data_IF_472681642996
#
_entry.id   IF_472681642996
#
_cell.length_a   1.000
_cell.length_b   1.000
_cell.length_c   1.000
_cell.angle_alpha   90.00
_cell.angle_beta   90.00
_cell.angle_gamma   90.00
#
_symmetry.space_group_name_H-M   'P 1'
#
loop_
_entity.id
_entity.type
_entity.pdbx_description
1 polymer ?
#
# COMPACT_ATOMS: atom_id res chain seq x y z
N UNK A 1 -14.17 40.49 -4.27
CA UNK A 1 -13.08 39.53 -4.27
C UNK A 1 -12.61 39.13 -3.01
N UNK A 2 -12.95 37.95 -2.33
CA UNK A 2 -12.42 37.35 -1.16
C UNK A 2 -11.41 36.28 -1.68
N UNK A 3 -10.09 36.65 -1.67
CA UNK A 3 -9.01 35.13 -1.90
C UNK A 3 -9.05 34.23 -0.45
N UNK A 4 -9.96 33.23 -0.61
CA UNK A 4 -10.15 32.16 0.13
C UNK A 4 -8.38 31.75 0.39
N UNK A 5 -7.68 32.19 1.94
CA UNK A 5 -6.31 31.78 2.18
C UNK A 5 -6.51 30.22 2.70
N UNK A 6 -6.15 29.35 1.69
CA UNK A 6 -5.58 28.06 1.90
C UNK A 6 -4.63 27.71 2.88
N UNK A 7 -4.32 27.39 4.07
CA UNK A 7 -3.53 27.05 4.77
C UNK A 7 -2.33 26.40 4.10
N UNK A 8 -1.04 26.32 4.17
CA UNK A 8 -0.25 26.10 3.43
C UNK A 8 -0.23 24.20 3.58
N UNK A 9 0.00 23.55 2.72
CA UNK A 9 -0.10 22.05 3.58
C UNK A 9 1.01 21.73 4.18
N UNK A 10 1.25 20.87 5.28
CA UNK A 10 2.06 20.31 5.86
C UNK A 10 2.11 18.75 5.65
N UNK A 11 3.66 18.73 5.17
CA UNK A 11 3.82 16.87 5.24
C UNK A 11 4.52 16.37 6.48
N UNK A 12 4.50 16.66 7.23
CA UNK A 12 5.45 15.93 8.43
C UNK A 12 4.52 14.38 8.67
N UNK A 13 5.59 13.97 8.93
CA UNK A 13 5.01 12.72 9.83
C UNK A 13 4.50 12.42 11.09
N UNK A 14 5.07 13.23 11.55
CA UNK A 14 4.77 13.36 12.78
C UNK A 14 2.57 14.00 13.25
N UNK A 15 2.65 14.03 11.87
CA UNK A 15 0.89 14.40 11.61
C UNK A 15 0.36 13.33 11.23
N UNK A 16 1.17 12.27 10.54
CA UNK A 16 0.39 11.13 10.33
C UNK A 16 -0.21 10.06 11.36
N UNK A 17 -1.72 9.99 11.39
CA UNK A 17 -1.97 9.26 12.36
C UNK A 17 -2.57 7.93 11.38
N UNK A 18 -2.11 6.54 12.19
CA UNK A 18 -2.65 5.33 11.58
C UNK A 18 -3.77 5.28 11.20
N UNK A 19 -4.85 5.79 11.99
CA UNK A 19 -6.36 5.71 11.61
C UNK A 19 -6.42 6.36 10.07
N UNK A 20 -5.85 7.47 10.35
CA UNK A 20 -6.31 8.18 8.93
C UNK A 20 -5.87 7.31 7.80
N UNK A 21 -4.60 7.17 7.46
CA UNK A 21 -3.86 6.01 6.53
C UNK A 21 -4.79 4.86 6.54
N UNK A 22 -5.57 4.12 7.34
CA UNK A 22 -6.32 2.84 7.22
C UNK A 22 -7.68 3.44 6.80
N UNK A 23 -8.23 4.60 6.92
CA UNK A 23 -9.34 5.12 6.00
C UNK A 23 -9.08 5.54 5.26
N UNK A 24 -7.73 6.28 4.82
CA UNK A 24 -7.53 6.44 3.45
C UNK A 24 -7.67 4.91 2.39
N UNK A 25 -7.06 3.84 2.77
CA UNK A 25 -6.52 2.79 2.30
C UNK A 25 -7.68 2.04 1.93
N UNK A 26 -8.98 2.27 2.72
CA UNK A 26 -10.41 1.85 2.69
C UNK A 26 -10.91 2.47 1.31
N UNK A 27 -10.96 3.63 1.33
CA UNK A 27 -11.40 4.40 0.06
C UNK A 27 -11.21 3.58 -1.01
N UNK A 28 -9.90 2.96 -1.20
CA UNK A 28 -9.41 2.14 -3.03
C UNK A 28 -10.13 1.51 -3.19
N UNK A 29 -9.79 1.03 -4.37
CA UNK A 29 -10.57 -0.21 -5.00
C UNK A 29 -10.25 -1.67 -4.37
N UNK A 30 -10.63 -2.80 -4.61
CA UNK A 30 -9.36 -3.43 -5.02
C UNK A 30 -8.18 -3.79 -5.87
N UNK A 31 -8.60 -3.63 -7.08
CA UNK A 31 -7.28 -3.45 -8.07
C UNK A 31 -6.76 -2.08 -7.46
N UNK A 32 -7.18 -1.12 -6.96
CA UNK A 32 -5.71 0.20 -6.74
C UNK A 32 -4.85 -0.09 -5.03
N UNK A 33 -5.55 -0.82 -4.30
CA UNK A 33 -5.18 -2.05 -3.32
C UNK A 33 -4.06 -2.52 -3.83
N UNK A 34 -3.56 -3.56 -4.49
CA UNK A 34 -3.02 -4.36 -5.55
C UNK A 34 -1.77 -3.42 -6.27
N UNK A 35 -2.01 -2.22 -6.78
CA UNK A 35 -1.29 -1.78 -7.84
C UNK A 35 -0.46 -0.64 -6.46
N UNK A 36 -1.12 -0.17 -5.21
CA UNK A 36 -0.44 0.28 -4.04
C UNK A 36 0.78 -0.91 -3.50
N UNK A 37 0.12 -2.19 -3.74
CA UNK A 37 0.59 -2.93 -2.97
C UNK A 37 2.10 -3.05 -3.60
N UNK A 38 2.14 -3.79 -4.59
CA UNK A 38 3.33 -3.65 -5.77
C UNK A 38 4.11 -2.40 -5.47
N UNK A 39 3.81 -1.09 -5.89
CA UNK A 39 4.47 -0.09 -5.71
C UNK A 39 5.07 0.00 -4.05
N UNK A 40 5.11 -0.07 -3.44
CA UNK A 40 5.74 0.04 -1.66
C UNK A 40 6.44 -1.25 -2.02
N UNK A 41 6.26 -2.46 -1.96
CA UNK A 41 6.67 -3.96 -2.34
C UNK A 41 7.98 -3.44 -2.97
N UNK A 42 7.76 -2.66 -4.57
CA UNK A 42 9.18 -2.34 -5.03
C UNK A 42 10.28 -1.62 -4.55
N UNK A 43 9.31 -0.42 -3.65
CA UNK A 43 10.05 0.53 -3.37
C UNK A 43 10.95 -0.23 -1.97
N UNK A 44 10.57 -0.99 -1.08
CA UNK A 44 10.75 -1.61 0.04
C UNK A 44 12.22 -2.67 -0.74
N UNK A 45 12.09 -3.20 -1.68
CA UNK A 45 13.05 -4.32 -2.03
C UNK A 45 14.40 -3.32 -2.82
N UNK A 46 13.71 -2.19 -3.75
CA UNK A 46 14.83 -1.44 -3.95
C UNK A 46 15.72 -0.62 -2.84
N UNK A 47 15.08 -0.39 -1.55
CA UNK A 47 16.18 0.09 -0.43
C UNK A 47 16.38 -1.28 -0.30
N UNK A 48 16.16 -2.34 0.02
CA UNK A 48 16.32 -3.47 0.65
C UNK A 48 16.11 -4.75 0.09
N UNK A 49 17.33 -5.38 -1.10
CA UNK A 49 17.16 -6.34 -2.35
C UNK A 49 16.54 -7.14 -1.34
N UNK A 50 17.21 -7.58 -0.03
CA UNK A 50 17.47 -9.16 0.68
C UNK A 50 16.62 -9.15 1.40
N UNK A 51 15.14 -8.25 1.21
CA UNK A 51 13.80 -8.46 2.21
C UNK A 51 13.33 -9.54 1.56
N UNK A 52 13.33 -9.93 -0.03
CA UNK A 52 13.08 -11.32 -0.69
C UNK A 52 13.74 -12.41 -0.03
N UNK A 53 14.93 -12.69 0.48
CA UNK A 53 15.49 -13.85 1.22
C UNK A 53 15.07 -13.96 2.70
N UNK A 54 14.32 -13.35 3.48
CA UNK A 54 13.68 -13.85 4.36
C UNK A 54 12.97 -14.91 4.72
N UNK A 55 13.05 -16.03 5.78
CA UNK A 55 12.39 -17.31 6.73
C UNK A 55 10.56 -17.14 6.30
N UNK A 56 10.20 -15.90 5.70
CA UNK A 56 8.69 -15.82 6.13
C UNK A 56 7.65 -15.11 5.06
N UNK A 57 9.10 -14.88 3.65
CA UNK A 57 8.61 -14.28 1.99
C UNK A 57 7.86 -15.36 1.45
N UNK A 58 7.45 -16.09 1.32
CA UNK A 58 6.81 -17.43 1.04
C UNK A 58 5.61 -17.33 1.32
N UNK A 59 4.17 -17.48 0.25
CA UNK A 59 2.33 -17.62 1.25
C UNK A 59 2.68 -18.98 2.01
N UNK A 60 2.06 -18.74 3.28
CA UNK A 60 1.88 -20.10 3.83
C UNK A 60 0.94 -20.68 3.10
N UNK A 61 1.07 -21.93 3.16
CA UNK A 61 0.95 -23.25 2.13
C UNK A 61 -1.08 -23.15 2.55
N UNK A 62 -1.74 -23.68 1.42
CA UNK A 62 -3.12 -23.72 1.64
C UNK A 62 -3.96 -22.02 2.14
N UNK A 63 -3.58 -21.22 2.28
CA UNK A 63 -4.33 -19.86 2.01
C UNK A 63 -4.52 -18.82 1.12
N UNK A 64 -4.39 -19.36 0.04
CA UNK A 64 -4.37 -18.74 -1.51
C UNK A 64 -5.48 -20.03 -1.76
N UNK A 65 -6.97 -19.39 -1.51
CA UNK A 65 -8.34 -20.04 -2.63
C UNK A 65 -8.40 -19.45 -4.21
N UNK A 66 -7.63 -20.11 -5.07
CA UNK A 66 -8.46 -19.91 -6.34
C UNK A 66 -9.69 -20.45 -6.09
N UNK A 67 -10.99 -19.27 -6.50
CA UNK A 67 -11.90 -19.61 -7.35
C UNK A 67 -12.43 -20.18 -8.48
N UNK A 68 -11.45 -19.77 -9.39
CA UNK A 68 -11.41 -19.92 -10.76
C UNK A 68 -10.21 -19.94 -11.87
N UNK A 69 -9.74 -20.81 -12.32
CA UNK A 69 -8.87 -20.78 -13.28
C UNK A 69 -9.12 -20.38 -14.82
N UNK A 70 -8.66 -18.90 -14.99
CA UNK A 70 -9.61 -18.96 -16.38
C UNK A 70 -7.86 -19.20 -17.41
N UNK A 71 -7.33 -20.32 -17.85
CA UNK A 71 -6.93 -21.06 -18.77
C UNK A 71 -7.01 -20.49 -19.87
N UNK A 72 -6.28 -19.86 -20.60
CA UNK A 72 -5.93 -19.15 -22.03
C UNK A 72 -4.57 -19.90 -22.63
#
# INVERSE_FOLDING_TARGET
MGKTIVPPISHDRQQEELTAKAAWFKTLSVEERMDWLVEVTELALTFNPKLGDKKHVEPVEGRIRVLSQTQR
#
